data_IF_351200118014
#
_entry.id   IF_351200118014
#
_cell.length_a   1.000
_cell.length_b   1.000
_cell.length_c   1.000
_cell.angle_alpha   90.00
_cell.angle_beta   90.00
_cell.angle_gamma   90.00
#
_symmetry.space_group_name_H-M   'P 1'
#
loop_
_entity.id
_entity.type
_entity.pdbx_description
1 polymer ?
#
# COMPACT_ATOMS: atom_id res chain seq x y z
N UNK A 1 -57.93 -43.36 5.34
CA UNK A 1 -56.27 -42.82 5.86
C UNK A 1 -55.89 -41.56 5.10
N UNK A 2 -57.01 -40.59 4.85
CA UNK A 2 -56.11 -40.01 3.92
C UNK A 2 -54.98 -38.38 4.41
N UNK A 3 -54.12 -38.63 3.77
CA UNK A 3 -52.51 -37.44 3.79
C UNK A 3 -52.79 -36.43 3.57
N UNK A 4 -53.42 -35.46 4.56
CA UNK A 4 -53.03 -34.40 4.34
C UNK A 4 -51.84 -33.99 3.76
N UNK A 5 -51.30 -33.00 2.35
CA UNK A 5 -50.60 -32.11 2.63
C UNK A 5 -49.98 -31.24 3.33
N UNK A 6 -49.02 -31.36 3.66
CA UNK A 6 -48.33 -30.34 4.77
C UNK A 6 -47.87 -29.26 3.95
N UNK A 7 -47.85 -27.61 4.44
CA UNK A 7 -47.76 -26.31 3.67
C UNK A 7 -46.83 -26.08 4.31
N UNK A 8 -45.71 -25.77 3.20
CA UNK A 8 -44.04 -25.31 3.32
C UNK A 8 -44.33 -23.87 3.64
N UNK A 9 -44.16 -23.44 4.65
CA UNK A 9 -43.99 -21.74 4.77
C UNK A 9 -43.00 -21.56 4.22
N UNK A 10 -43.65 -20.22 3.44
CA UNK A 10 -42.31 -19.46 2.44
C UNK A 10 -41.90 -18.39 3.71
N UNK A 11 -40.27 -18.81 4.18
CA UNK A 11 -39.93 -17.91 5.30
C UNK A 11 -39.48 -16.72 3.60
N UNK A 12 -39.55 -15.73 4.46
CA UNK A 12 -39.41 -13.98 3.91
C UNK A 12 -38.03 -13.53 4.01
N UNK A 13 -37.33 -14.31 3.15
CA UNK A 13 -35.91 -13.26 3.20
C UNK A 13 -36.11 -11.75 2.77
N UNK A 14 -35.78 -11.44 4.34
CA UNK A 14 -35.60 -9.93 4.01
C UNK A 14 -34.45 -9.71 2.45
N UNK A 15 -34.73 -8.87 2.06
CA UNK A 15 -33.74 -8.49 0.40
C UNK A 15 -32.87 -7.98 1.50
N UNK A 16 -31.18 -8.37 2.16
CA UNK A 16 -30.05 -7.54 2.24
C UNK A 16 -29.94 -7.11 1.06
N UNK A 17 -29.72 -5.64 1.03
CA UNK A 17 -29.46 -4.96 -0.26
C UNK A 17 -27.91 -5.52 -0.30
N UNK A 18 -27.57 -5.52 -1.94
CA UNK A 18 -26.06 -6.21 -2.19
C UNK A 18 -25.21 -5.31 -1.59
N UNK A 19 -23.74 -5.00 -0.79
CA UNK A 19 -23.19 -4.35 -0.02
C UNK A 19 -22.36 -3.26 -1.18
N UNK A 20 -22.43 -4.32 -2.02
CA UNK A 20 -21.65 -3.47 -3.76
C UNK A 20 -22.50 -2.49 -4.15
N UNK A 21 -23.60 -2.90 -4.32
CA UNK A 21 -25.07 -1.48 -4.91
C UNK A 21 -25.13 -0.35 -3.63
N UNK A 22 -25.08 -0.56 -2.46
CA UNK A 22 -24.34 0.31 -1.57
C UNK A 22 -23.30 1.10 -1.57
N UNK A 23 -22.66 0.36 -1.68
CA UNK A 23 -20.77 1.13 -2.02
C UNK A 23 -21.26 1.97 -3.17
N UNK A 24 -21.81 1.35 -3.73
CA UNK A 24 -22.06 1.79 -5.53
C UNK A 24 -22.59 3.10 -5.19
N UNK A 25 -24.06 2.94 -4.30
CA UNK A 25 -25.23 4.20 -4.27
C UNK A 25 -24.10 4.95 -3.18
N UNK A 26 -23.86 5.03 -2.59
CA UNK A 26 -22.67 6.13 -1.35
C UNK A 26 -21.73 6.65 -2.26
N UNK A 27 -21.03 6.01 -3.13
CA UNK A 27 -20.21 6.32 -4.15
C UNK A 27 -20.64 7.60 -5.51
N UNK A 28 -22.07 7.08 -5.29
CA UNK A 28 -22.72 8.06 -6.34
C UNK A 28 -23.23 9.36 -5.84
N UNK A 29 -23.47 9.34 -4.51
CA UNK A 29 -24.30 10.73 -3.98
C UNK A 29 -23.47 11.78 -3.83
N UNK A 30 -21.76 11.08 -3.65
CA UNK A 30 -20.39 12.27 -3.33
C UNK A 30 -20.10 12.40 -5.07
N UNK A 31 -19.50 13.56 -5.53
CA UNK A 31 -18.76 14.11 -6.44
C UNK A 31 -17.61 13.01 -6.43
N UNK A 32 -17.14 11.98 -6.12
CA UNK A 32 -16.37 11.02 -6.00
C UNK A 32 -16.02 9.98 -7.77
N UNK A 33 -16.39 10.82 -8.55
CA UNK A 33 -16.97 10.33 -9.93
C UNK A 33 -15.85 9.67 -10.77
N UNK A 34 -14.29 9.68 -10.06
CA UNK A 34 -12.95 8.76 -10.53
C UNK A 34 -12.93 7.51 -9.71
N UNK A 35 -13.15 7.74 -8.09
CA UNK A 35 -13.12 6.79 -6.84
C UNK A 35 -14.03 5.51 -7.66
N UNK A 36 -15.51 6.12 -8.05
CA UNK A 36 -16.20 5.01 -8.69
C UNK A 36 -15.69 4.13 -10.26
N UNK A 37 -15.38 4.92 -10.79
CA UNK A 37 -14.52 4.35 -12.10
C UNK A 37 -13.32 3.55 -11.89
N UNK A 38 -12.29 3.78 -11.24
CA UNK A 38 -11.21 3.12 -10.99
C UNK A 38 -11.78 1.95 -9.86
N UNK A 39 -12.86 1.86 -9.51
CA UNK A 39 -13.58 0.61 -9.21
C UNK A 39 -14.08 -0.25 -10.05
N UNK A 40 -14.77 0.47 -10.68
CA UNK A 40 -15.69 -0.08 -12.32
C UNK A 40 -14.15 -1.07 -13.35
N UNK A 41 -13.36 -0.29 -13.34
CA UNK A 41 -12.59 0.08 -14.27
C UNK A 41 -11.31 -1.37 -13.79
N UNK A 42 -11.03 -1.64 -12.29
CA UNK A 42 -10.13 -2.33 -11.37
C UNK A 42 -11.28 -4.16 -11.97
N UNK A 43 -12.55 -3.98 -11.68
CA UNK A 43 -12.83 -5.52 -11.61
C UNK A 43 -13.62 -5.94 -12.90
N UNK A 44 -13.36 -4.75 -14.27
CA UNK A 44 -13.31 -5.06 -15.46
C UNK A 44 -12.19 -5.44 -15.77
N UNK A 45 -10.30 -5.33 -15.39
CA UNK A 45 -9.51 -5.17 -16.36
C UNK A 45 -9.07 -6.47 -14.95
N UNK A 46 -9.49 -6.91 -14.15
CA UNK A 46 -9.24 -8.06 -13.34
C UNK A 46 -7.51 -7.34 -12.40
N UNK A 47 -7.98 -6.17 -11.96
CA UNK A 47 -6.71 -5.45 -11.58
C UNK A 47 -7.35 -5.63 -9.82
N UNK A 48 -5.99 -5.29 -8.78
CA UNK A 48 -6.45 -5.39 -7.50
C UNK A 48 -7.13 -3.88 -7.21
N UNK A 49 -6.59 -2.70 -7.54
CA UNK A 49 -6.46 -1.81 -7.29
C UNK A 49 -8.17 -1.00 -6.93
N UNK A 50 -8.70 -0.98 -5.74
CA UNK A 50 -10.07 -0.77 -5.63
C UNK A 50 -10.66 0.20 -5.35
N UNK A 51 -9.76 0.77 -4.50
CA UNK A 51 -10.67 2.22 -4.43
C UNK A 51 -9.22 3.35 -4.55
N UNK A 52 -9.72 4.33 -4.73
CA UNK A 52 -8.82 5.93 -5.66
C UNK A 52 -9.18 7.00 -4.79
N UNK A 53 -8.52 7.84 -4.26
CA UNK A 53 -8.47 8.74 -4.35
C UNK A 53 -7.28 9.88 -4.88
N UNK A 54 -7.67 10.82 -5.90
CA UNK A 54 -7.10 11.17 -6.96
C UNK A 54 -7.51 12.85 -6.54
N UNK A 55 -5.75 13.68 -5.97
CA UNK A 55 -6.33 15.18 -5.67
C UNK A 55 -6.33 15.72 -6.61
N UNK A 56 -6.54 15.06 -7.95
CA UNK A 56 -6.37 15.81 -8.98
C UNK A 56 -7.66 16.20 -9.59
N UNK A 57 -8.61 15.55 -8.72
CA UNK A 57 -9.87 15.55 -9.34
C UNK A 57 -10.57 17.05 -8.82
N UNK A 58 -9.50 17.46 -7.68
CA UNK A 58 -10.59 18.43 -6.94
C UNK A 58 -9.48 19.69 -6.78
N UNK A 59 -10.76 21.07 -6.37
CA UNK A 59 -9.75 22.19 -6.37
C UNK A 59 -9.43 21.87 -4.98
N UNK A 60 -8.48 22.79 -4.82
CA UNK A 60 -7.38 22.93 -3.58
C UNK A 60 -8.11 23.43 -2.43
N UNK A 61 -9.47 24.28 -2.58
CA UNK A 61 -9.94 24.48 -1.04
C UNK A 61 -11.21 23.51 -1.30
N UNK A 62 -11.60 22.38 -1.98
CA UNK A 62 -12.50 21.17 -1.64
C UNK A 62 -11.60 19.85 -1.27
N UNK A 63 -10.44 20.23 -1.54
CA UNK A 63 -9.57 18.61 -1.27
C UNK A 63 -9.67 18.22 0.26
N UNK A 64 -10.05 19.15 1.17
CA UNK A 64 -9.61 18.45 2.59
C UNK A 64 -11.39 17.87 3.04
N UNK A 65 -12.37 18.58 2.35
CA UNK A 65 -13.85 18.28 2.44
C UNK A 65 -14.01 16.54 2.12
N UNK A 66 -13.20 16.85 0.38
CA UNK A 66 -13.44 15.56 -0.30
C UNK A 66 -12.74 13.92 0.39
N UNK A 67 -11.70 14.33 0.54
CA UNK A 67 -10.81 13.63 1.56
C UNK A 67 -11.65 13.05 2.99
N UNK A 68 -11.88 13.83 3.47
CA UNK A 68 -12.88 13.46 4.14
C UNK A 68 -13.99 12.28 4.24
N UNK A 69 -15.19 12.83 3.30
CA UNK A 69 -15.50 11.98 2.71
C UNK A 69 -15.44 10.70 2.11
N UNK A 70 -14.35 10.61 1.42
CA UNK A 70 -13.23 10.04 1.04
C UNK A 70 -13.40 8.29 2.17
N UNK A 71 -12.59 9.35 3.39
CA UNK A 71 -12.04 8.46 4.70
C UNK A 71 -13.87 7.75 5.02
N UNK A 72 -14.65 8.35 4.94
CA UNK A 72 -16.42 7.59 5.96
C UNK A 72 -16.17 6.78 4.96
N UNK A 73 -16.43 6.68 3.69
CA UNK A 73 -16.38 5.21 2.90
C UNK A 73 -15.72 4.17 2.68
N UNK A 74 -14.39 4.79 2.67
CA UNK A 74 -12.92 3.57 2.64
C UNK A 74 -12.31 3.52 3.56
N UNK A 75 -13.06 3.72 4.72
CA UNK A 75 -12.45 3.07 6.22
C UNK A 75 -11.68 1.48 6.44
N UNK A 76 -10.05 1.75 6.07
CA UNK A 76 -9.70 0.15 5.85
C UNK A 76 -10.49 -0.72 6.91
N UNK A 77 -10.79 -0.23 8.48
CA UNK A 77 -11.08 -1.61 8.98
C UNK A 77 -12.83 -1.76 8.48
N UNK A 78 -13.43 -1.24 7.99
CA UNK A 78 -14.47 -1.36 7.94
C UNK A 78 -15.03 -1.85 5.92
N UNK A 79 -14.21 -1.99 5.37
CA UNK A 79 -14.11 -2.21 3.84
C UNK A 79 -13.31 -3.75 3.88
N UNK A 80 -13.74 -4.59 3.08
CA UNK A 80 -13.83 -6.31 2.80
C UNK A 80 -13.09 -6.28 1.47
N UNK A 81 -11.85 -7.25 1.84
CA UNK A 81 -11.87 -7.95 0.37
C UNK A 81 -12.40 -8.97 -0.20
N UNK A 82 -13.42 -9.37 0.25
CA UNK A 82 -14.46 -10.09 -0.42
C UNK A 82 -15.39 -9.04 -0.71
N UNK A 83 -15.88 -7.58 -0.51
CA UNK A 83 -16.16 -6.54 -1.87
C UNK A 83 -15.40 -6.35 -2.63
N UNK A 84 -14.56 -7.31 -3.40
CA UNK A 84 -13.69 -7.24 -4.86
C UNK A 84 -12.87 -5.98 -4.47
N UNK A 85 -12.66 -5.33 -3.43
CA UNK A 85 -11.50 -4.40 -3.13
C UNK A 85 -10.37 -4.91 -2.60
N UNK A 86 -9.02 -4.60 -3.46
CA UNK A 86 -7.79 -5.30 -3.51
C UNK A 86 -6.97 -4.35 -2.56
N UNK A 87 -6.73 -2.98 -2.50
CA UNK A 87 -6.38 -1.65 -2.34
C UNK A 87 -7.25 -0.41 -2.22
N UNK A 88 -6.74 0.45 -1.07
CA UNK A 88 -7.21 1.72 -1.22
C UNK A 88 -6.18 2.32 -1.10
N UNK A 89 -6.31 3.41 -2.19
CA UNK A 89 -4.96 4.50 -2.59
C UNK A 89 -5.20 5.66 -2.97
N UNK A 90 -3.96 6.49 -2.10
CA UNK A 90 -4.54 7.61 -2.23
C UNK A 90 -2.84 8.17 -2.86
N UNK A 91 -3.33 9.28 -4.32
CA UNK A 91 -2.42 9.95 -4.87
C UNK A 91 -1.69 11.03 -4.17
N UNK A 92 -0.51 11.61 -4.11
CA UNK A 92 0.17 12.76 -4.11
C UNK A 92 -0.21 13.71 -5.37
N UNK A 93 -0.28 15.42 -4.68
CA UNK A 93 -0.84 15.98 -5.63
C UNK A 93 0.02 16.30 -6.36
N UNK A 94 1.33 16.18 -6.20
CA UNK A 94 2.83 16.16 -7.59
C UNK A 94 2.37 14.63 -7.97
N UNK A 95 1.29 13.80 -8.05
CA UNK A 95 1.54 12.13 -8.43
C UNK A 95 1.85 12.85 -10.05
N UNK A 96 2.81 11.91 -10.75
CA UNK A 96 3.22 11.86 -11.67
C UNK A 96 3.24 10.23 -12.03
N UNK A 97 2.14 9.48 -13.04
CA UNK A 97 2.17 8.37 -13.18
C UNK A 97 3.43 7.36 -13.44
N UNK A 98 3.76 6.94 -12.26
CA UNK A 98 5.08 6.00 -12.38
C UNK A 98 5.34 5.30 -13.26
N UNK A 99 6.12 5.17 -14.72
CA UNK A 99 6.80 4.19 -14.81
C UNK A 99 7.27 3.09 -14.27
N UNK A 100 6.98 1.60 -14.26
CA UNK A 100 7.32 0.55 -13.93
C UNK A 100 8.78 0.54 -13.98
N UNK A 101 9.50 1.07 -14.98
CA UNK A 101 10.89 1.12 -15.88
C UNK A 101 10.45 0.11 -17.17
N UNK A 102 11.32 -0.71 -17.45
CA UNK A 102 11.55 -1.35 -18.83
C UNK A 102 11.32 -3.13 -17.82
N UNK A 103 10.23 -3.58 -17.74
CA UNK A 103 10.17 -4.76 -17.01
C UNK A 103 10.17 -5.76 -17.93
N UNK A 104 10.15 -5.90 -19.61
CA UNK A 104 11.15 -7.04 -19.96
C UNK A 104 12.45 -7.48 -20.34
N UNK A 105 12.88 -6.05 -20.16
CA UNK A 105 14.16 -6.01 -20.24
C UNK A 105 15.01 -6.44 -18.57
N UNK A 106 14.35 -6.08 -17.51
CA UNK A 106 14.59 -6.51 -16.26
C UNK A 106 14.49 -7.84 -16.21
N UNK A 107 13.22 -8.79 -16.81
CA UNK A 107 13.11 -10.20 -16.75
C UNK A 107 14.23 -10.78 -17.20
N UNK A 108 14.53 -10.46 -18.72
CA UNK A 108 15.35 -11.39 -19.76
C UNK A 108 16.94 -10.85 -18.86
N UNK A 109 17.14 -9.97 -18.38
CA UNK A 109 18.56 -9.57 -17.82
C UNK A 109 18.63 -10.32 -16.03
N UNK A 110 17.18 -10.72 -15.52
CA UNK A 110 17.27 -11.15 -14.65
C UNK A 110 17.39 -12.93 -14.79
N UNK A 111 16.98 -13.51 -15.89
CA UNK A 111 17.35 -14.83 -16.41
C UNK A 111 18.40 -14.88 -16.70
N UNK A 112 19.26 -13.88 -17.24
CA UNK A 112 20.58 -14.13 -17.55
C UNK A 112 21.43 -14.38 -16.81
N UNK A 113 21.33 -13.19 -15.35
CA UNK A 113 22.05 -13.37 -13.82
C UNK A 113 21.90 -14.86 -13.33
N UNK A 114 20.69 -15.05 -13.59
CA UNK A 114 20.54 -16.62 -12.96
C UNK A 114 21.66 -17.69 -13.65
N UNK A 115 21.15 -17.66 -14.90
CA UNK A 115 22.21 -18.75 -15.43
C UNK A 115 23.54 -18.10 -15.62
N UNK A 116 24.24 -17.13 -15.24
CA UNK A 116 25.56 -16.84 -15.15
C UNK A 116 26.22 -17.83 -14.17
N UNK A 117 26.04 -18.03 -13.46
CA UNK A 117 26.77 -18.58 -11.77
C UNK A 117 27.18 -17.84 -11.17
N UNK A 118 26.95 -16.44 -11.70
CA UNK A 118 27.70 -15.20 -10.58
C UNK A 118 26.39 -15.32 -9.21
N UNK A 119 26.96 -14.98 -8.08
CA UNK A 119 26.10 -14.58 -6.54
C UNK A 119 25.28 -13.39 -6.97
N UNK A 120 24.10 -13.64 -6.79
CA UNK A 120 22.90 -13.15 -6.83
C UNK A 120 23.06 -12.93 -5.32
N UNK A 121 22.85 -11.04 -5.52
CA UNK A 121 22.99 -10.23 -4.02
C UNK A 121 22.57 -8.99 -4.42
N UNK A 122 21.77 -8.01 -3.38
CA UNK A 122 21.48 -6.67 -3.59
C UNK A 122 22.62 -6.21 -4.43
N UNK A 123 23.74 -5.78 -4.74
CA UNK A 123 24.18 -5.28 -5.86
C UNK A 123 23.80 -5.36 -7.19
N UNK A 124 23.79 -6.99 -7.25
CA UNK A 124 23.79 -7.34 -8.60
C UNK A 124 21.88 -6.58 -9.34
N UNK A 125 21.57 -6.95 -8.19
CA UNK A 125 20.07 -6.50 -8.30
C UNK A 125 19.94 -5.14 -8.48
N UNK A 126 20.33 -4.27 -7.88
CA UNK A 126 20.36 -2.59 -8.01
C UNK A 126 20.98 -2.10 -9.24
N UNK A 127 22.13 -3.25 -9.67
CA UNK A 127 22.36 -2.08 -11.07
C UNK A 127 21.91 -2.50 -11.97
N UNK A 128 21.22 -3.90 -11.73
CA UNK A 128 19.77 -4.08 -12.83
C UNK A 128 18.37 -3.16 -13.23
N UNK A 129 17.85 -3.14 -12.20
CA UNK A 129 17.05 -2.49 -11.86
C UNK A 129 17.61 -0.64 -12.20
N UNK A 130 18.59 -0.23 -11.68
CA UNK A 130 18.87 1.30 -12.32
C UNK A 130 19.42 1.17 -14.05
N UNK A 131 19.38 0.18 -14.38
CA UNK A 131 19.91 -0.06 -15.74
C UNK A 131 18.66 -0.36 -16.84
N UNK A 132 17.59 -0.92 -16.01
CA UNK A 132 16.12 -1.04 -16.67
C UNK A 132 15.19 0.21 -16.27
N UNK A 133 15.38 1.02 -15.37
CA UNK A 133 15.01 2.25 -15.15
C UNK A 133 13.23 1.79 -14.19
N UNK A 134 14.08 0.61 -13.23
CA UNK A 134 12.68 0.02 -12.22
C UNK A 134 13.40 0.02 -10.56
N UNK A 135 12.98 1.78 -10.83
CA UNK A 135 13.70 2.67 -9.38
C UNK A 135 12.86 2.61 -8.47
N UNK A 136 11.86 2.26 -8.31
CA UNK A 136 10.24 2.77 -7.07
C UNK A 136 10.96 1.83 -6.13
N UNK A 137 10.34 3.28 -4.89
CA UNK A 137 10.63 2.24 -3.34
C UNK A 137 9.57 2.15 -3.00
N UNK A 138 9.64 0.89 -1.82
CA UNK A 138 7.95 1.30 -0.98
C UNK A 138 8.34 1.14 0.83
N UNK A 139 8.25 2.20 1.75
CA UNK A 139 8.07 1.96 2.70
C UNK A 139 6.63 1.02 3.18
N UNK A 140 6.79 0.07 3.71
CA UNK A 140 6.07 -0.92 4.32
C UNK A 140 5.64 -0.64 6.13
N UNK A 141 4.38 -0.35 6.42
CA UNK A 141 3.94 -0.28 7.91
C UNK A 141 2.67 -1.36 8.03
N UNK A 142 3.06 -2.42 9.19
CA UNK A 142 2.12 -3.46 9.27
C UNK A 142 1.60 -2.72 10.98
N UNK A 143 0.04 -2.88 10.81
CA UNK A 143 -0.95 -2.43 12.00
C UNK A 143 -1.86 -3.50 12.15
N UNK A 144 -2.16 -3.71 13.34
CA UNK A 144 -2.59 -5.39 13.94
C UNK A 144 -4.26 -5.16 14.19
N UNK A 145 -4.78 -3.68 14.60
CA UNK A 145 -5.64 -3.46 15.48
C UNK A 145 -6.93 -2.33 14.16
N UNK A 146 -8.06 -2.37 14.00
CA UNK A 146 -8.98 -1.93 13.34
C UNK A 146 -8.81 -0.52 13.88
N UNK A 147 -8.83 -0.14 15.02
CA UNK A 147 -8.72 1.27 15.50
C UNK A 147 -7.30 2.23 14.81
N UNK A 148 -6.55 1.43 15.07
CA UNK A 148 -5.12 2.24 15.12
C UNK A 148 -4.84 1.96 13.10
N UNK A 149 -5.51 1.34 12.65
CA UNK A 149 -5.50 1.54 11.23
C UNK A 149 -6.25 2.66 10.65
N UNK A 150 -7.36 2.99 10.77
CA UNK A 150 -8.08 3.95 10.30
C UNK A 150 -7.06 5.54 10.90
N UNK A 151 -6.74 5.39 12.08
CA UNK A 151 -6.13 7.04 12.11
C UNK A 151 -4.88 6.83 11.50
N UNK A 152 -4.35 5.68 11.83
CA UNK A 152 -3.16 6.00 10.75
C UNK A 152 -2.76 6.28 9.30
N UNK A 153 -3.83 5.49 9.00
CA UNK A 153 -4.15 5.87 7.50
C UNK A 153 -4.48 6.79 7.21
N UNK A 154 -5.55 7.92 7.55
CA UNK A 154 -5.96 8.98 7.77
C UNK A 154 -4.95 10.22 7.63
N UNK A 155 -3.46 10.32 8.55
CA UNK A 155 -2.36 10.47 8.43
C UNK A 155 -1.62 10.51 7.27
N UNK A 156 -1.25 9.43 6.90
CA UNK A 156 -0.35 8.84 5.99
C UNK A 156 -1.06 9.69 4.99
N UNK A 157 -2.56 9.34 4.38
CA UNK A 157 -3.07 9.86 2.79
C UNK A 157 -3.12 11.32 2.84
N UNK A 158 -3.60 12.25 4.00
CA UNK A 158 -3.39 13.47 4.44
C UNK A 158 -2.01 14.07 3.76
N UNK A 159 -1.54 13.02 4.27
CA UNK A 159 0.37 13.39 4.22
C UNK A 159 1.24 13.58 2.61
N UNK A 160 -0.03 12.26 2.58
CA UNK A 160 0.44 12.19 0.65
C UNK A 160 0.33 12.89 -0.26
N UNK A 161 -1.13 13.55 -0.04
CA UNK A 161 -2.31 14.42 -1.09
C UNK A 161 -1.25 15.61 -0.64
N UNK A 162 -0.53 16.06 0.05
CA UNK A 162 -0.25 17.25 1.00
C UNK A 162 1.51 17.31 0.04
N UNK A 163 1.91 16.12 -0.65
CA UNK A 163 3.18 15.67 -1.19
C UNK A 163 4.52 15.95 0.07
N UNK A 164 4.23 15.30 1.12
CA UNK A 164 4.61 15.56 2.72
C UNK A 164 5.97 13.85 2.43
N UNK A 165 5.00 13.13 1.61
CA UNK A 165 5.33 11.82 1.80
C UNK A 165 6.08 11.51 0.46
N UNK A 166 6.17 10.20 -0.22
CA UNK A 166 6.27 9.88 -1.61
C UNK A 166 4.87 9.83 -2.38
N UNK A 167 5.13 9.22 -3.27
CA UNK A 167 4.18 9.42 -4.90
C UNK A 167 3.04 9.02 -4.65
N UNK A 168 2.64 7.80 -4.09
CA UNK A 168 1.46 7.64 -3.59
C UNK A 168 1.55 6.80 -2.05
N UNK A 169 -0.02 6.14 -1.37
CA UNK A 169 0.07 5.38 -0.58
C UNK A 169 -0.75 4.41 -1.17
N UNK A 170 -0.79 2.98 -0.24
CA UNK A 170 -2.13 2.16 -0.63
C UNK A 170 -2.26 1.33 0.81
N UNK A 171 -3.31 1.19 1.31
CA UNK A 171 -3.24 0.01 2.49
C UNK A 171 -4.63 -0.78 2.22
N UNK A 172 -4.84 -1.96 2.62
CA UNK A 172 -5.58 -3.10 2.55
C UNK A 172 -6.77 -2.99 3.20
N UNK A 173 -7.49 -3.29 2.69
CA UNK A 173 -8.57 -3.60 3.08
C UNK A 173 -8.93 -4.62 4.36
N UNK A 174 -9.92 -5.21 5.07
CA UNK A 174 -9.87 -6.04 6.08
C UNK A 174 -9.82 -7.55 5.33
N UNK A 175 -8.61 -8.67 5.57
CA UNK A 175 -8.47 -9.43 5.24
C UNK A 175 -9.57 -10.85 5.67
N UNK A 176 -10.82 -10.80 5.06
CA UNK A 176 -11.85 -11.65 5.29
C UNK A 176 -11.95 -12.87 4.94
N UNK A 177 -11.45 -13.10 3.81
CA UNK A 177 -11.26 -13.97 2.49
C UNK A 177 -9.71 -14.73 2.80
N UNK A 178 -9.93 -15.88 2.14
CA UNK A 178 -8.65 -16.90 2.46
C UNK A 178 -7.24 -16.60 1.61
N UNK A 179 -7.51 -16.17 0.65
CA UNK A 179 -6.58 -15.56 -0.14
C UNK A 179 -6.15 -14.16 0.59
N UNK A 180 -6.88 -13.40 1.17
CA UNK A 180 -6.03 -11.93 2.05
C UNK A 180 -5.39 -12.20 3.18
N UNK A 181 -5.80 -13.30 4.04
CA UNK A 181 -5.44 -13.69 5.12
C UNK A 181 -3.86 -14.73 4.81
N UNK A 182 -4.14 -14.86 3.57
CA UNK A 182 -2.79 -15.93 3.44
C UNK A 182 -1.64 -15.14 2.62
N UNK A 183 -1.86 -13.79 2.04
CA UNK A 183 -1.11 -12.54 2.32
C UNK A 183 -0.43 -11.84 3.29
N UNK A 184 -0.82 -11.54 4.11
CA UNK A 184 -0.55 -10.23 5.25
C UNK A 184 -1.27 -11.05 6.95
N UNK A 185 -1.53 -12.38 7.08
CA UNK A 185 -2.32 -12.62 8.12
C UNK A 185 -3.89 -11.42 8.65
N UNK A 186 -3.99 -11.54 9.80
CA UNK A 186 -4.66 -10.76 10.06
C UNK A 186 -4.84 -9.49 10.16
N UNK A 187 -3.30 -9.00 9.71
CA UNK A 187 -2.41 -7.33 9.69
C UNK A 187 -3.10 -6.58 8.88
N UNK A 188 -3.44 -5.14 8.44
CA UNK A 188 -3.39 -3.84 7.84
C UNK A 188 -1.86 -4.15 7.72
N UNK A 189 -1.62 -3.69 6.09
CA UNK A 189 -0.31 -3.04 5.64
C UNK A 189 -0.55 -1.70 5.09
N UNK A 190 0.22 -0.97 5.47
CA UNK A 190 -0.08 0.16 4.73
C UNK A 190 1.27 0.83 3.98
N UNK A 191 1.47 1.06 2.64
CA UNK A 191 2.84 0.97 2.00
C UNK A 191 2.58 2.35 1.19
N UNK A 192 3.91 3.14 1.48
CA UNK A 192 4.33 4.47 0.96
C UNK A 192 5.10 4.60 0.22
N UNK A 193 5.23 4.83 -1.63
CA UNK A 193 5.91 4.59 -2.59
C UNK A 193 7.10 5.46 -2.76
N UNK A 194 7.66 5.42 -2.95
CA UNK A 194 8.97 6.32 -3.29
C UNK A 194 9.15 6.50 -4.82
N UNK A 195 9.77 7.04 -5.37
CA UNK A 195 10.14 7.63 -6.95
C UNK A 195 11.09 6.38 -7.35
N UNK A 196 12.50 6.70 -6.45
CA UNK A 196 14.06 6.26 -6.53
C UNK A 196 14.41 5.54 -5.17
N UNK A 197 14.32 4.25 -4.80
CA UNK A 197 15.16 3.57 -4.09
C UNK A 197 16.77 4.13 -4.01
N UNK A 198 17.05 3.91 -5.02
CA UNK A 198 18.68 4.54 -4.91
C UNK A 198 18.99 5.96 -4.49
N UNK A 199 17.89 7.13 -4.48
CA UNK A 199 18.03 8.10 -3.84
C UNK A 199 17.57 7.60 -2.15
N UNK A 200 18.97 7.69 -1.99
CA UNK A 200 19.04 7.70 0.14
C UNK A 200 18.31 8.71 0.67
N UNK A 201 18.65 10.29 -0.07
CA UNK A 201 18.28 11.02 0.49
C UNK A 201 16.58 11.04 0.88
N UNK A 202 15.90 10.98 -0.39
CA UNK A 202 14.42 11.13 -0.37
C UNK A 202 14.15 9.79 0.56
N UNK A 203 14.53 8.67 0.53
CA UNK A 203 13.96 7.34 1.32
C UNK A 203 14.23 8.21 2.56
N UNK A 204 15.23 8.50 2.80
CA UNK A 204 15.13 8.98 4.67
C UNK A 204 14.20 9.91 4.91
N UNK A 205 13.97 11.03 3.85
CA UNK A 205 12.90 12.04 4.06
C UNK A 205 11.19 11.20 4.69
N UNK A 206 11.24 10.71 3.63
CA UNK A 206 9.91 10.36 3.68
C UNK A 206 9.84 9.18 5.14
N UNK A 207 10.95 8.72 5.58
CA UNK A 207 10.98 7.95 6.43
C UNK A 207 10.82 9.11 7.88
N UNK A 208 11.30 10.03 7.73
CA UNK A 208 11.41 11.48 8.37
C UNK A 208 9.85 11.77 8.68
N UNK A 209 9.35 12.20 7.61
CA UNK A 209 8.15 12.62 7.42
C UNK A 209 6.85 11.41 8.25
N UNK A 210 7.37 9.96 7.64
CA UNK A 210 6.48 9.33 8.53
C UNK A 210 6.60 9.35 10.04
N UNK A 211 7.51 9.54 10.78
CA UNK A 211 7.76 9.60 12.34
C UNK A 211 7.15 11.10 12.69
N UNK A 212 7.36 12.30 12.20
CA UNK A 212 6.55 13.20 12.46
C UNK A 212 5.00 12.98 12.36
N UNK A 213 4.67 11.65 11.66
CA UNK A 213 3.14 11.50 11.73
C UNK A 213 3.04 11.11 13.41
N UNK A 214 3.56 10.27 13.44
CA UNK A 214 3.34 9.59 14.97
C UNK A 214 3.73 8.21 14.99
N UNK A 215 3.95 7.73 13.81
CA UNK A 215 4.28 6.25 13.69
C UNK A 215 5.60 6.16 14.68
N UNK A 216 5.36 5.10 15.05
CA UNK A 216 6.31 4.59 16.24
C UNK A 216 6.42 3.20 16.09
N UNK A 217 5.94 2.66 15.14
CA UNK A 217 6.09 0.71 15.13
C UNK A 217 7.08 1.02 14.02
N UNK A 218 7.95 -0.68 14.09
CA UNK A 218 8.20 -1.36 12.78
C UNK A 218 8.32 -0.91 11.27
N UNK A 219 8.95 -0.03 10.35
CA UNK A 219 8.88 0.01 9.29
C UNK A 219 9.82 -0.80 8.16
N UNK A 220 9.85 -0.90 7.37
CA UNK A 220 10.46 -1.65 6.12
C UNK A 220 10.48 -1.02 5.21
N UNK A 221 11.71 -0.50 4.34
CA UNK A 221 12.02 -0.30 3.25
C UNK A 221 11.91 -1.61 2.43
N UNK A 222 11.55 -1.48 1.04
CA UNK A 222 11.88 -2.68 -0.04
C UNK A 222 12.05 -1.77 -1.19
N UNK A 223 13.29 -2.08 -2.66
CA UNK A 223 12.66 -1.78 -3.87
C UNK A 223 11.30 -2.96 -4.24
N UNK A 224 10.59 -1.85 -4.90
CA UNK A 224 9.95 -2.19 -5.74
C UNK A 224 10.21 -3.46 -6.94
N UNK A 225 11.29 -3.11 -7.11
CA UNK A 225 11.93 -4.25 -8.43
C UNK A 225 11.95 -5.88 -7.78
N UNK A 226 12.28 -5.58 -6.20
CA UNK A 226 12.25 -7.48 -5.26
C UNK A 226 10.57 -8.05 -5.76
N UNK A 227 9.65 -7.19 -5.74
CA UNK A 227 8.10 -7.52 -6.32
C UNK A 227 8.36 -8.22 -7.43
N UNK A 228 9.06 -7.61 -8.79
CA UNK A 228 8.58 -7.58 -9.74
C UNK A 228 9.68 -9.06 -10.22
N UNK A 229 10.71 -9.50 -9.57
CA UNK A 229 11.47 -10.60 -9.41
C UNK A 229 11.23 -11.70 -8.96
N UNK A 230 10.07 -11.46 -8.06
CA UNK A 230 9.77 -12.77 -6.91
C UNK A 230 10.81 -12.67 -5.48
N UNK A 231 11.49 -11.65 -5.67
CA UNK A 231 12.07 -11.76 -4.09
C UNK A 231 11.09 -11.43 -3.26
N UNK A 232 11.06 -12.69 -2.31
CA UNK A 232 9.95 -12.29 -0.98
C UNK A 232 10.84 -13.22 -0.15
N UNK A 233 10.57 -13.12 1.69
CA UNK A 233 10.98 -13.85 2.24
C UNK A 233 11.17 -15.45 1.99
N UNK A 234 12.06 -16.06 2.44
CA UNK A 234 12.44 -17.34 2.27
C UNK A 234 12.73 -17.39 1.19
N UNK A 235 13.13 -16.67 0.07
CA UNK A 235 13.58 -16.75 -1.26
C UNK A 235 15.22 -17.95 -0.97
N UNK A 236 15.12 -18.60 -2.54
CA UNK A 236 16.34 -19.46 -2.71
C UNK A 236 18.05 -19.04 -2.26
N UNK A 237 18.18 -17.28 -3.03
CA UNK A 237 18.86 -16.70 -2.86
C UNK A 237 19.41 -16.28 -1.23
N UNK A 238 18.54 -16.19 0.07
CA UNK A 238 18.98 -15.84 1.17
C UNK A 238 19.10 -14.22 1.33
N UNK A 239 18.21 -13.45 0.57
CA UNK A 239 18.03 -12.12 0.02
C UNK A 239 16.98 -11.61 1.24
N UNK A 240 17.09 -10.45 2.24
CA UNK A 240 16.21 -10.05 2.73
C UNK A 240 15.09 -9.41 1.62
N UNK A 241 13.69 -9.22 2.25
CA UNK A 241 12.84 -8.78 1.49
C UNK A 241 12.92 -6.86 1.91
N UNK A 242 13.41 -6.56 2.11
CA UNK A 242 13.67 -5.10 2.57
C UNK A 242 15.41 -4.98 2.89
N UNK A 243 15.45 -3.19 2.41
CA UNK A 243 17.32 -3.12 2.02
C UNK A 243 17.32 -2.33 3.40
N UNK A 244 15.86 -1.10 4.27
CA UNK A 244 16.37 -0.61 5.28
C UNK A 244 14.98 -1.47 6.44
N UNK A 245 15.45 -1.09 7.62
CA UNK A 245 14.54 -1.67 8.82
C UNK A 245 14.59 -0.31 9.59
N UNK A 246 13.13 0.60 9.79
CA UNK A 246 13.17 1.86 11.25
C UNK A 246 12.46 1.52 11.97
N UNK A 247 12.93 1.60 13.15
CA UNK A 247 12.93 1.51 14.73
C UNK A 247 12.52 2.95 15.34
N UNK A 248 11.71 3.06 15.75
CA UNK A 248 11.15 4.52 17.30
C UNK A 248 12.39 4.09 18.14
N UNK A 249 13.53 5.04 18.54
CA UNK A 249 14.23 5.31 19.30
C UNK A 249 13.33 6.46 20.33
N UNK A 250 12.78 6.03 21.79
CA UNK A 250 12.10 6.96 22.33
C UNK A 250 12.79 7.87 23.46
N UNK A 251 14.44 7.11 23.57
CA UNK A 251 15.21 8.13 24.20
C UNK A 251 15.44 9.19 23.42
N UNK A 252 15.94 8.64 22.28
CA UNK A 252 16.34 9.67 21.29
C UNK A 252 15.26 10.76 20.49
N UNK A 253 14.17 10.27 20.55
CA UNK A 253 13.16 10.68 20.02
C UNK A 253 13.52 11.34 18.73
N UNK A 254 13.59 9.40 18.20
CA UNK A 254 14.39 9.59 16.33
C UNK A 254 13.92 8.05 15.93
N UNK A 255 13.57 8.41 14.67
CA UNK A 255 14.21 6.77 13.69
C UNK A 255 15.37 6.19 13.76
N UNK A 256 15.59 4.97 14.02
CA UNK A 256 17.26 4.66 13.84
C UNK A 256 16.63 3.27 12.84
N UNK A 257 17.49 3.66 11.79
CA UNK A 257 17.32 3.42 10.10
C UNK A 257 18.40 1.93 9.95
N UNK A 258 18.36 1.11 10.20
CA UNK A 258 19.11 0.09 10.24
C UNK A 258 19.48 -0.05 8.75
N UNK A 259 20.73 -0.11 7.70
CA UNK A 259 20.75 -0.66 6.23
C UNK A 259 21.02 -2.10 6.43
N UNK A 260 20.57 -3.04 6.01
CA UNK A 260 20.46 -4.38 5.94
C UNK A 260 21.62 -4.82 5.02
N UNK A 261 21.89 -4.17 3.93
CA UNK A 261 22.68 -4.47 2.87
C UNK A 261 24.05 -3.95 2.96
N UNK A 262 24.46 -3.70 4.01
CA UNK A 262 25.56 -3.43 4.21
C UNK A 262 25.83 -3.36 5.96
N UNK A 263 25.17 -4.45 6.34
CA UNK A 263 25.25 -4.84 8.00
C UNK A 263 24.99 -4.22 9.53
N UNK A 264 26.11 -3.14 9.55
CA UNK A 264 25.71 -2.63 11.36
C UNK A 264 25.71 -0.89 10.47
N UNK A 265 25.50 -0.43 9.92
CA UNK A 265 24.93 0.80 9.42
C UNK A 265 23.98 1.41 9.52
N UNK A 266 24.26 2.63 10.90
CA UNK A 266 22.54 2.81 11.12
C UNK A 266 22.40 4.74 11.17
N UNK A 267 21.04 4.86 10.97
CA UNK A 267 20.84 6.30 10.40
C UNK A 267 20.13 6.77 11.93
N UNK A 268 20.27 7.99 12.66
CA UNK A 268 19.40 8.08 13.51
C UNK A 268 18.92 9.61 12.64
N UNK A 269 17.43 9.76 12.50
CA UNK A 269 16.73 10.64 11.83
C UNK A 269 15.85 11.62 13.41
N UNK A 270 16.59 12.53 13.72
CA UNK A 270 15.71 13.47 14.50
C UNK A 270 14.73 14.11 14.50
N UNK A 271 13.36 13.99 14.75
CA UNK A 271 12.62 14.85 13.97
C UNK A 271 11.89 16.09 14.97
N UNK A 272 12.66 16.50 15.75
CA UNK A 272 13.26 17.50 16.46
C UNK A 272 13.81 18.67 15.43
N UNK A 273 14.65 18.14 14.58
CA UNK A 273 14.87 19.29 13.33
C UNK A 273 13.88 19.11 12.18
N UNK A 274 13.40 20.28 12.23
CA UNK A 274 12.23 20.67 11.58
C UNK A 274 11.33 21.75 11.82
N UNK A 275 11.85 22.94 11.34
CA UNK A 275 10.49 24.37 11.35
C UNK A 275 9.55 23.81 10.61
#
# INVERSE_FOLDING_TARGET
MDKKPRRSARSSKSEEEDPIESLVGNLSTLKLGRAKRSFVDSKKAGTEDGLLFDPADYSEGELDEMLDKFFEISAPSKVKRSDGIGWIRVLSSSYEEEGLGNLEDLENDWEKLKASKKTINFDAIKEMAISNWCLGGIWLLFVNTAEEIDTTWEKIARATVKGKLGTHTKVTPVADTKEGKDLYGAQHVVSVYTKDFTDKSDVLKVEAALRRLGLRERIVFKPRVYSSLGVYSQNEWNLRPGIYTSHWDARKLAGNIRDITKGRETYMINIQDGN
#
